data_IF_364090258451
#
_entry.id   IF_364090258451
#
_cell.length_a   1.000
_cell.length_b   1.000
_cell.length_c   1.000
_cell.angle_alpha   90.00
_cell.angle_beta   90.00
_cell.angle_gamma   90.00
#
_symmetry.space_group_name_H-M   'P 1'
#
loop_
_entity.id
_entity.type
_entity.pdbx_description
1 polymer ?
#
# COMPACT_ATOMS: atom_id res chain seq x y z
N UNK A 1 33.04 18.64 21.08
CA UNK A 1 34.56 17.86 20.12
C UNK A 1 35.61 17.48 21.40
N UNK A 2 35.86 16.33 21.59
CA UNK A 2 36.79 15.72 22.12
C UNK A 2 38.36 15.97 21.53
N UNK A 3 39.39 15.99 22.39
CA UNK A 3 40.69 16.52 21.78
C UNK A 3 40.97 15.10 20.76
N UNK A 4 40.63 14.49 20.05
CA UNK A 4 41.16 13.49 19.44
C UNK A 4 40.05 13.34 17.92
N UNK A 5 39.60 14.31 17.63
CA UNK A 5 38.39 14.75 16.12
C UNK A 5 37.45 13.88 16.17
N UNK A 6 37.42 13.05 17.03
CA UNK A 6 36.46 11.55 17.13
C UNK A 6 35.23 12.00 17.01
N UNK A 7 33.83 12.26 16.25
CA UNK A 7 32.90 12.29 16.38
C UNK A 7 31.98 11.39 17.02
N UNK A 8 32.13 11.64 17.99
CA UNK A 8 31.53 10.16 19.40
C UNK A 8 30.02 10.90 18.86
N UNK A 9 29.13 9.96 18.24
CA UNK A 9 27.67 10.10 17.95
C UNK A 9 26.98 9.87 19.12
N UNK A 10 26.92 10.73 20.00
CA UNK A 10 25.86 10.57 21.11
C UNK A 10 24.65 9.90 21.07
N UNK A 11 24.74 9.00 21.95
CA UNK A 11 23.85 7.76 21.79
C UNK A 11 22.46 8.30 22.56
N UNK A 12 21.15 9.26 21.59
CA UNK A 12 19.87 9.36 21.84
C UNK A 12 19.33 8.83 22.03
N UNK A 13 19.10 7.90 23.50
CA UNK A 13 18.57 6.79 23.42
C UNK A 13 16.58 7.43 22.65
N UNK A 14 16.31 8.88 23.12
CA UNK A 14 15.15 9.49 22.45
C UNK A 14 15.21 9.25 20.53
N UNK A 15 15.85 8.69 20.57
CA UNK A 15 16.24 9.25 18.38
C UNK A 15 15.81 7.18 18.72
N UNK A 16 16.99 6.88 19.38
CA UNK A 16 16.57 5.29 18.63
C UNK A 16 15.13 4.61 19.10
N UNK A 17 14.54 5.18 19.95
CA UNK A 17 13.06 4.96 20.68
C UNK A 17 12.44 5.23 19.59
N UNK A 18 12.32 6.29 19.05
CA UNK A 18 11.13 6.69 18.05
C UNK A 18 11.93 5.73 17.10
N UNK A 19 12.71 5.64 16.27
CA UNK A 19 12.93 4.55 15.47
C UNK A 19 12.40 3.22 15.42
N UNK A 20 12.25 2.45 16.56
CA UNK A 20 11.78 1.42 16.78
C UNK A 20 10.25 1.88 17.45
N UNK A 21 10.05 2.56 17.39
CA UNK A 21 8.04 3.08 17.75
C UNK A 21 7.15 2.07 17.06
N UNK A 22 7.61 1.81 15.85
CA UNK A 22 6.10 1.10 15.30
C UNK A 22 6.71 -0.35 15.52
N UNK A 23 7.39 -0.62 15.73
CA UNK A 23 7.77 -1.99 16.22
C UNK A 23 7.44 -2.41 17.62
N UNK A 24 7.63 -1.49 18.56
CA UNK A 24 7.01 -2.03 19.78
C UNK A 24 5.59 -1.79 19.91
N UNK A 25 5.19 -0.71 18.43
CA UNK A 25 3.49 -0.47 18.78
C UNK A 25 2.96 -1.96 18.40
N UNK A 26 3.16 -2.87 17.40
CA UNK A 26 2.82 -3.84 16.36
C UNK A 26 3.10 -5.06 17.93
N UNK A 27 4.13 -5.15 18.60
CA UNK A 27 4.04 -5.87 19.46
C UNK A 27 3.22 -5.40 20.94
N UNK A 28 3.00 -4.77 21.65
CA UNK A 28 2.03 -4.32 22.14
C UNK A 28 0.92 -4.98 21.83
N UNK A 29 0.00 -4.28 20.33
CA UNK A 29 -1.02 -5.06 19.82
C UNK A 29 -1.31 -6.21 19.90
N UNK A 30 -0.49 -7.05 19.23
CA UNK A 30 -0.09 -8.58 19.45
C UNK A 30 -0.52 -8.78 21.05
N UNK A 31 -0.07 -8.72 21.84
CA UNK A 31 -0.34 -9.16 23.18
C UNK A 31 -1.29 -8.48 23.37
N UNK A 32 -1.64 -7.12 23.14
CA UNK A 32 -2.83 -6.98 23.65
C UNK A 32 -4.49 -7.70 23.12
N UNK A 33 -4.02 -8.25 21.69
CA UNK A 33 -4.93 -9.26 21.08
C UNK A 33 -5.13 -10.44 21.89
N UNK A 34 -3.68 -11.15 22.58
CA UNK A 34 -3.61 -12.58 22.81
C UNK A 34 -4.21 -12.08 24.07
N UNK A 35 -4.30 -11.57 24.85
CA UNK A 35 -4.53 -11.29 26.42
C UNK A 35 -6.36 -11.28 26.36
N UNK A 36 -6.55 -10.35 25.30
CA UNK A 36 -8.36 -10.85 25.08
C UNK A 36 -8.90 -12.17 24.65
N UNK A 37 -7.78 -13.29 23.39
CA UNK A 37 -8.15 -14.06 23.06
C UNK A 37 -7.11 -15.08 22.48
N UNK A 38 -6.76 -15.92 23.79
CA UNK A 38 -5.86 -16.84 23.42
C UNK A 38 -5.45 -17.38 22.01
N UNK A 39 -6.79 -17.22 21.47
CA UNK A 39 -6.71 -18.33 19.94
C UNK A 39 -6.21 -16.99 18.99
N UNK A 40 -6.35 -16.15 19.65
CA UNK A 40 -5.33 -15.18 18.40
C UNK A 40 -4.24 -15.71 17.84
N UNK A 41 -3.55 -16.42 18.70
CA UNK A 41 -2.02 -16.69 18.09
C UNK A 41 -1.82 -18.36 18.27
N UNK A 42 -2.68 -18.50 17.58
CA UNK A 42 -3.18 -20.00 16.22
C UNK A 42 -2.89 -19.84 15.56
N UNK A 43 -1.85 -20.81 14.73
CA UNK A 43 -1.13 -21.66 13.43
C UNK A 43 -2.20 -21.27 12.57
N UNK A 44 -3.51 -21.25 12.65
CA UNK A 44 -4.74 -21.17 11.56
C UNK A 44 -4.83 -19.19 11.46
N UNK A 45 -4.92 -18.38 12.57
CA UNK A 45 -5.14 -17.29 12.43
C UNK A 45 -3.74 -16.61 12.04
N UNK A 46 -2.43 -16.54 12.44
CA UNK A 46 -1.32 -16.35 12.41
C UNK A 46 -1.01 -16.33 10.39
N UNK A 47 -1.84 -17.88 9.61
CA UNK A 47 -1.66 -17.83 8.48
C UNK A 47 -2.61 -16.94 7.91
N UNK A 48 -4.04 -16.78 8.45
CA UNK A 48 -4.70 -15.39 8.15
C UNK A 48 -4.36 -14.11 8.19
N UNK A 49 -3.57 -13.85 9.06
CA UNK A 49 -2.89 -12.23 9.34
C UNK A 49 -1.58 -12.58 8.50
N UNK A 50 -1.41 -13.28 8.12
CA UNK A 50 -0.04 -13.24 6.81
C UNK A 50 -0.73 -13.04 5.57
N UNK A 51 -1.97 -13.52 5.32
CA UNK A 51 -2.64 -13.40 4.23
C UNK A 51 -2.97 -12.14 3.76
N UNK A 52 -4.05 -11.76 5.13
CA UNK A 52 -3.87 -10.29 5.09
C UNK A 52 -3.07 -8.80 4.98
N UNK A 53 -1.89 -9.54 5.96
CA UNK A 53 -0.71 -8.73 5.44
C UNK A 53 -0.40 -8.75 3.66
N UNK A 54 -0.50 -9.58 3.44
CA UNK A 54 -0.13 -9.74 2.00
C UNK A 54 -0.83 -8.54 0.95
N UNK A 55 -2.03 -8.79 1.17
CA UNK A 55 -2.55 -7.74 0.42
C UNK A 55 -2.58 -6.52 0.43
N UNK A 56 -2.87 -6.12 2.30
CA UNK A 56 -2.27 -4.72 2.61
C UNK A 56 -0.98 -4.47 2.55
N UNK A 57 -0.27 -4.95 2.52
CA UNK A 57 1.03 -4.32 2.23
C UNK A 57 1.71 -4.17 0.69
N UNK A 58 0.87 -4.86 -0.45
CA UNK A 58 0.61 -4.79 -1.42
C UNK A 58 0.14 -3.55 -2.04
N UNK A 59 -0.84 -3.01 -1.24
CA UNK A 59 -1.87 -2.05 -1.88
C UNK A 59 -1.22 -0.85 -1.16
N UNK A 60 -0.59 -0.80 0.12
CA UNK A 60 0.22 0.19 1.01
C UNK A 60 1.41 0.50 -0.05
N UNK A 61 2.69 -0.78 -0.81
CA UNK A 61 3.56 -0.10 -1.39
C UNK A 61 3.00 0.71 -2.57
N UNK A 62 1.80 0.53 -3.26
CA UNK A 62 0.85 1.45 -4.34
C UNK A 62 1.21 3.07 -3.82
N UNK A 63 0.33 3.09 -2.62
CA UNK A 63 -0.27 4.62 -1.71
C UNK A 63 2.14 5.18 -1.80
N UNK A 64 2.30 4.21 -1.10
CA UNK A 64 3.52 4.58 -1.08
C UNK A 64 4.48 5.36 -2.28
N UNK A 65 4.44 4.73 -3.69
CA UNK A 65 5.18 4.93 -4.98
C UNK A 65 4.64 6.43 -5.06
N UNK A 66 3.00 7.00 -4.81
CA UNK A 66 3.21 8.26 -5.23
C UNK A 66 3.02 9.37 -3.93
N UNK A 67 3.20 8.40 -3.11
CA UNK A 67 3.46 9.41 -1.84
C UNK A 67 5.38 9.89 -1.68
N UNK A 68 5.73 9.21 -2.34
CA UNK A 68 7.20 9.66 -2.24
C UNK A 68 7.60 10.68 -3.35
N UNK A 69 6.98 10.88 -4.38
CA UNK A 69 6.88 11.90 -5.01
C UNK A 69 6.17 13.03 -4.92
N UNK A 70 5.56 12.99 -3.70
CA UNK A 70 4.52 13.84 -3.02
C UNK A 70 3.47 14.44 -3.22
N UNK A 71 2.76 13.48 -3.70
CA UNK A 71 1.51 13.52 -4.32
C UNK A 71 0.71 12.47 -3.68
N UNK A 72 -0.60 12.71 -3.62
CA UNK A 72 -1.99 11.48 -2.90
C UNK A 72 -2.57 10.84 -4.42
N UNK A 73 -2.70 9.54 -4.08
CA UNK A 73 -3.51 8.93 -4.59
C UNK A 73 -4.78 8.27 -4.07
N UNK A 74 -5.77 9.16 -4.25
CA UNK A 74 -7.22 8.42 -3.68
C UNK A 74 -7.94 7.57 -4.46
N UNK A 75 -7.39 7.11 -5.99
CA UNK A 75 -7.87 5.76 -6.94
C UNK A 75 -7.86 4.51 -6.42
N UNK A 76 -6.31 4.28 -5.64
CA UNK A 76 -5.96 2.68 -5.35
C UNK A 76 -6.40 1.82 -5.16
N UNK A 77 -7.92 1.94 -4.42
CA UNK A 77 -8.40 1.17 -3.37
C UNK A 77 -9.33 1.02 -5.07
N UNK A 78 -10.02 1.70 -5.85
CA UNK A 78 -10.90 1.31 -6.95
C UNK A 78 -9.86 0.81 -8.18
N UNK A 79 -8.92 1.13 -8.13
CA UNK A 79 -8.27 0.83 -8.94
C UNK A 79 -7.95 -1.02 -9.00
N UNK A 80 -7.65 -1.14 -7.29
CA UNK A 80 -7.50 -2.67 -6.89
C UNK A 80 -9.00 -3.41 -7.59
N UNK A 81 -10.23 -3.01 -6.83
CA UNK A 81 -11.26 -3.17 -6.95
C UNK A 81 -11.49 -3.51 -8.69
N UNK A 82 -11.00 -2.24 -9.64
CA UNK A 82 -11.45 -2.12 -10.95
C UNK A 82 -10.51 -3.61 -11.67
N UNK A 83 -9.06 -3.94 -11.10
CA UNK A 83 -8.74 -5.13 -11.57
C UNK A 83 -8.57 -6.04 -11.36
N UNK A 84 -9.35 -6.42 -10.07
CA UNK A 84 -10.08 -7.76 -9.51
C UNK A 84 -11.40 -8.25 -10.22
N UNK A 85 -12.31 -7.19 -11.17
CA UNK A 85 -13.49 -6.90 -11.36
C UNK A 85 -13.35 -7.34 -13.02
N UNK A 86 -11.76 -6.83 -13.63
CA UNK A 86 -11.87 -7.27 -14.54
C UNK A 86 -10.97 -8.70 -14.74
N UNK A 87 -9.83 -9.03 -13.92
CA UNK A 87 -9.56 -10.48 -14.49
C UNK A 87 -10.98 -11.52 -14.07
N UNK A 88 -12.21 -11.45 -12.69
CA UNK A 88 -12.94 -12.16 -12.99
C UNK A 88 -14.03 -12.20 -13.91
N UNK A 89 -14.06 -11.10 -14.92
CA UNK A 89 -15.25 -11.40 -15.85
C UNK A 89 -14.59 -11.66 -17.05
N UNK A 90 -13.24 -11.09 -16.87
CA UNK A 90 -12.40 -11.93 -18.20
C UNK A 90 -12.54 -13.64 -18.11
N UNK A 91 -12.25 -14.14 -16.48
CA UNK A 91 -11.97 -15.83 -16.55
C UNK A 91 -13.31 -16.39 -16.42
N UNK A 92 -14.11 -15.22 -16.55
CA UNK A 92 -16.07 -16.27 -15.89
C UNK A 92 -16.19 -15.90 -17.64
N UNK A 93 -15.75 -15.25 -18.73
CA UNK A 93 -16.27 -15.22 -20.21
C UNK A 93 -15.65 -16.19 -20.89
N UNK A 94 -14.33 -16.83 -20.95
CA UNK A 94 -13.48 -17.83 -21.27
C UNK A 94 -12.87 -16.91 -22.21
N UNK A 95 -13.22 -15.88 -22.75
CA UNK A 95 -12.80 -15.43 -23.86
C UNK A 95 -10.95 -15.27 -24.28
N UNK A 96 -10.58 -15.56 -23.06
CA UNK A 96 -8.85 -15.96 -23.12
C UNK A 96 -8.70 -17.12 -22.71
N UNK A 97 -8.20 -17.90 -23.36
CA UNK A 97 -7.52 -19.43 -22.82
C UNK A 97 -6.67 -18.62 -21.61
N UNK A 98 -6.76 -19.34 -20.37
CA UNK A 98 -5.97 -19.66 -19.44
C UNK A 98 -5.62 -18.46 -18.47
N UNK A 99 -5.63 -18.70 -17.20
CA UNK A 99 -5.32 -17.24 -15.88
C UNK A 99 -4.20 -16.59 -16.24
N UNK A 100 -3.19 -17.52 -17.00
CA UNK A 100 -1.84 -16.02 -16.95
C UNK A 100 -2.04 -15.18 -18.14
N UNK A 101 -3.00 -15.64 -19.47
CA UNK A 101 -3.23 -14.45 -20.51
C UNK A 101 -4.19 -13.08 -19.49
N UNK A 102 -5.16 -14.02 -18.78
CA UNK A 102 -6.01 -12.65 -18.56
C UNK A 102 -5.43 -11.81 -17.43
N UNK A 103 -4.47 -12.48 -16.60
CA UNK A 103 -3.61 -11.67 -15.99
C UNK A 103 -2.84 -10.81 -15.95
N UNK A 104 -2.43 -11.13 -17.35
CA UNK A 104 -1.19 -10.44 -18.20
C UNK A 104 -2.25 -8.88 -19.06
N UNK A 105 -3.39 -9.17 -19.21
CA UNK A 105 -4.27 -8.59 -20.06
C UNK A 105 -5.14 -7.28 -19.53
N UNK A 106 -5.32 -8.12 -18.00
CA UNK A 106 -5.83 -6.76 -16.90
C UNK A 106 -4.37 -6.18 -16.40
N UNK A 107 -3.41 -6.14 -16.41
CA UNK A 107 -2.18 -5.71 -16.08
C UNK A 107 -1.72 -4.53 -17.60
N UNK A 108 -2.29 -5.07 -18.58
CA UNK A 108 -2.44 -3.96 -19.81
C UNK A 108 -2.95 -2.90 -19.79
N UNK A 109 -4.63 -3.73 -19.49
CA UNK A 109 -5.56 -2.78 -19.37
C UNK A 109 -5.65 -1.29 -18.21
N UNK A 110 -4.96 -2.27 -17.26
CA UNK A 110 -4.85 -1.05 -16.08
C UNK A 110 -3.54 0.06 -16.31
N UNK A 111 -2.93 -0.55 -17.01
CA UNK A 111 -1.47 0.91 -17.17
C UNK A 111 -2.54 2.03 -18.13
N UNK A 112 -3.60 1.52 -18.81
CA UNK A 112 -4.80 3.13 -18.99
C UNK A 112 -5.41 3.83 -18.70
N UNK A 113 -5.96 2.80 -17.01
CA UNK A 113 -5.94 3.52 -15.94
C UNK A 113 -4.54 4.72 -15.09
N UNK A 114 -3.51 3.85 -15.05
CA UNK A 114 -2.70 4.67 -14.94
C UNK A 114 -1.80 5.49 -15.84
N UNK A 115 -2.42 5.53 -16.85
CA UNK A 115 -2.10 6.48 -17.86
C UNK A 115 -3.09 7.63 -17.88
N UNK A 116 -4.31 7.54 -17.80
CA UNK A 116 -5.18 8.71 -17.33
C UNK A 116 -4.88 9.48 -15.85
N UNK A 117 -5.17 8.30 -14.84
CA UNK A 117 -4.71 9.27 -13.44
C UNK A 117 -3.51 10.38 -14.47
N UNK A 118 -1.84 9.78 -14.89
CA UNK A 118 -1.03 10.50 -14.50
C UNK A 118 -0.47 11.45 -15.54
N UNK A 119 -1.80 11.49 -16.40
CA UNK A 119 -1.98 12.82 -17.19
C UNK A 119 -3.20 13.69 -17.22
N UNK A 120 -4.23 13.27 -16.05
CA UNK A 120 -5.15 14.58 -15.34
C UNK A 120 -4.01 15.52 -14.43
N UNK A 121 -3.13 14.31 -14.10
CA UNK A 121 -2.33 15.28 -12.71
C UNK A 121 -1.19 15.83 -12.88
N UNK A 122 -0.01 15.21 -14.07
CA UNK A 122 1.04 15.82 -14.34
C UNK A 122 0.90 16.61 -15.76
N UNK A 123 -0.02 16.06 -16.76
CA UNK A 123 -0.23 16.54 -18.04
C UNK A 123 -1.47 18.48 -17.62
N UNK A 124 -2.40 18.26 -17.07
CA UNK A 124 -2.92 18.98 -16.84
C UNK A 124 -3.37 19.64 -15.40
N UNK A 125 -2.28 19.25 -14.92
CA UNK A 125 -1.84 20.12 -13.55
C UNK A 125 -2.80 20.23 -12.49
N UNK A 126 -3.92 19.45 -12.70
CA UNK A 126 -4.84 18.86 -11.33
C UNK A 126 -4.54 18.83 -10.17
N UNK A 127 -4.67 18.87 -9.15
CA UNK A 127 -4.31 18.71 -7.37
C UNK A 127 -4.76 16.84 -7.64
N UNK A 128 -3.37 16.25 -7.30
CA UNK A 128 -3.34 14.33 -7.67
C UNK A 128 -4.72 13.94 -6.62
N UNK A 129 -4.63 14.64 -5.87
CA UNK A 129 -6.25 13.81 -5.10
C UNK A 129 -7.30 14.39 -5.41
N UNK A 130 -7.53 15.28 -6.05
CA UNK A 130 -8.91 16.04 -6.78
C UNK A 130 -9.02 14.80 -8.02
N UNK A 131 -8.12 15.03 -8.83
CA UNK A 131 -8.06 13.94 -10.14
C UNK A 131 -8.30 12.31 -9.76
N UNK A 132 -8.08 11.69 -8.84
CA UNK A 132 -8.22 10.38 -8.71
C UNK A 132 -9.12 10.22 -7.78
N UNK A 133 -9.46 10.85 -6.89
CA UNK A 133 -10.97 10.58 -6.32
C UNK A 133 -11.75 11.03 -7.41
N UNK A 134 -11.75 11.87 -8.58
CA UNK A 134 -12.88 11.68 -8.93
C UNK A 134 -12.64 10.74 -10.25
N UNK A 135 -11.57 10.44 -10.97
CA UNK A 135 -11.27 9.41 -11.34
C UNK A 135 -12.11 8.27 -10.55
N UNK A 136 -11.66 7.86 -9.42
CA UNK A 136 -12.11 6.73 -8.75
C UNK A 136 -13.74 6.37 -8.61
N UNK A 137 -14.74 7.47 -9.07
CA UNK A 137 -16.08 7.15 -8.90
C UNK A 137 -16.60 6.96 -10.65
N UNK A 138 -15.21 6.89 -11.80
CA UNK A 138 -15.35 6.56 -13.02
C UNK A 138 -15.39 5.04 -12.72
N UNK A 139 -14.16 4.52 -12.02
CA UNK A 139 -13.97 2.87 -12.09
C UNK A 139 -14.55 2.59 -10.92
N UNK A 140 -15.53 2.78 -9.96
CA UNK A 140 -16.71 2.32 -9.30
C UNK A 140 -17.65 2.26 -9.99
N UNK A 141 -18.14 3.13 -10.58
CA UNK A 141 -19.45 2.91 -11.91
C UNK A 141 -19.01 2.04 -12.65
N UNK A 142 -18.25 2.08 -13.31
CA UNK A 142 -17.53 0.73 -14.47
C UNK A 142 -17.58 -0.34 -13.30
N UNK A 143 -17.24 -0.75 -12.04
CA UNK A 143 -17.10 -2.09 -11.06
C UNK A 143 -18.99 -2.50 -11.25
N UNK A 144 -19.55 -1.32 -11.02
CA UNK A 144 -20.92 -1.59 -10.48
C UNK A 144 -21.31 -2.10 -11.96
N UNK A 145 -21.27 -1.45 -12.82
CA UNK A 145 -21.59 -1.98 -14.21
C UNK A 145 -21.45 -3.57 -14.44
N UNK A 146 -19.87 -4.02 -14.40
CA UNK A 146 -19.50 -4.90 -14.25
C UNK A 146 -19.59 -6.25 -13.45
N UNK A 147 -20.09 -5.67 -12.05
CA UNK A 147 -20.79 -6.98 -11.01
C UNK A 147 -22.25 -6.57 -10.92
N UNK A 148 -23.02 -5.85 -11.36
CA UNK A 148 -24.62 -5.70 -11.52
C UNK A 148 -24.57 -5.18 -9.86
N UNK A 149 -23.93 -4.41 -9.47
CA UNK A 149 -23.99 -4.26 -8.04
C UNK A 149 -23.77 -5.53 -7.19
N UNK A 150 -24.05 -5.65 -7.30
CA UNK A 150 -23.50 -7.47 -6.49
C UNK A 150 -22.68 -8.24 -6.02
N UNK A 151 -21.90 -9.01 -5.48
CA UNK A 151 -21.08 -9.83 -5.09
C UNK A 151 -20.86 -11.14 -6.18
N UNK A 152 -20.03 -10.31 -6.92
CA UNK A 152 -19.64 -11.23 -8.15
C UNK A 152 -18.84 -12.71 -8.09
N UNK A 153 -18.94 -13.97 -8.30
CA UNK A 153 -18.52 -15.15 -8.16
C UNK A 153 -18.57 -15.98 -9.18
N UNK A 154 -18.06 -16.69 -9.69
CA UNK A 154 -17.95 -17.60 -10.85
C UNK A 154 -17.30 -19.12 -10.79
N UNK A 155 -17.96 -19.71 -11.06
CA UNK A 155 -17.09 -21.28 -10.78
C UNK A 155 -16.20 -21.68 -11.99
N UNK A 156 -16.50 -20.41 -13.01
CA UNK A 156 -15.45 -20.90 -14.13
C UNK A 156 -13.88 -19.85 -14.03
N UNK A 157 -13.74 -19.44 -12.85
CA UNK A 157 -12.36 -19.03 -12.31
C UNK A 157 -11.35 -19.91 -12.53
N UNK A 158 -11.67 -20.74 -11.72
CA UNK A 158 -10.83 -22.14 -12.17
C UNK A 158 -9.70 -22.19 -10.57
N UNK A 159 -9.22 -23.65 -10.70
CA UNK A 159 -8.35 -23.99 -9.25
C UNK A 159 -6.95 -22.95 -9.02
N UNK A 160 -6.78 -22.31 -10.18
CA UNK A 160 -5.51 -21.21 -10.24
C UNK A 160 -5.78 -20.21 -9.43
N UNK A 161 -6.95 -19.37 -10.16
CA UNK A 161 -7.44 -18.64 -8.83
C UNK A 161 -7.57 -18.36 -7.20
N UNK A 162 -8.26 -19.30 -7.34
CA UNK A 162 -8.12 -19.61 -5.43
C UNK A 162 -6.87 -20.63 -5.12
N UNK A 163 -5.85 -21.43 -5.65
CA UNK A 163 -4.59 -21.33 -5.47
C UNK A 163 -4.13 -20.40 -4.90
N UNK A 164 -4.01 -19.24 -5.66
CA UNK A 164 -2.95 -17.88 -5.29
C UNK A 164 -3.58 -17.68 -3.68
N UNK A 165 -4.87 -17.37 -3.98
CA UNK A 165 -5.21 -16.59 -2.56
C UNK A 165 -5.58 -17.16 -1.57
N UNK A 166 -6.06 -18.65 -1.51
CA UNK A 166 -6.32 -19.93 -0.51
C UNK A 166 -5.22 -20.70 -0.39
N UNK A 167 -4.53 -21.14 -1.57
CA UNK A 167 -3.37 -22.45 -1.46
C UNK A 167 -2.20 -21.61 -0.50
N UNK A 168 -1.68 -23.07 -0.34
CA UNK A 168 -0.29 -23.55 0.50
C UNK A 168 0.85 -23.64 -0.26
N UNK A 169 2.05 -23.21 0.04
CA UNK A 169 3.45 -23.75 -0.64
C UNK A 169 4.00 -24.29 0.57
N UNK A 170 4.05 -25.94 0.69
CA UNK A 170 3.94 -26.11 2.39
C UNK A 170 3.77 -25.51 2.88
N UNK A 171 4.32 -25.20 4.34
CA UNK A 171 3.72 -24.40 5.40
C UNK A 171 3.48 -23.08 5.23
N UNK A 172 3.50 -22.12 4.21
CA UNK A 172 3.38 -20.81 3.97
C UNK A 172 2.33 -20.42 2.76
N UNK A 173 1.16 -19.06 3.11
CA UNK A 173 0.22 -19.41 1.97
C UNK A 173 0.75 -18.69 0.66
N UNK A 174 0.46 -18.76 -0.74
CA UNK A 174 0.98 -18.48 -1.92
C UNK A 174 0.78 -16.82 -1.63
N UNK A 175 -0.15 -16.23 -1.04
CA UNK A 175 0.07 -14.43 -0.82
C UNK A 175 1.38 -14.03 -0.74
N UNK A 176 1.91 -14.89 0.53
CA UNK A 176 3.31 -14.49 0.83
C UNK A 176 3.91 -14.56 -0.05
N UNK A 177 4.67 -15.48 -0.51
CA UNK A 177 5.45 -15.52 -2.02
C UNK A 177 4.79 -14.32 -2.86
N UNK A 178 3.75 -14.38 -2.73
CA UNK A 178 3.49 -13.04 -4.02
C UNK A 178 4.09 -11.99 -3.37
N UNK A 179 3.78 -11.49 -2.25
CA UNK A 179 3.83 -10.19 -1.26
C UNK A 179 5.77 -10.39 -1.25
N UNK A 180 6.97 -11.44 -1.30
CA UNK A 180 7.65 -10.86 -1.33
C UNK A 180 8.33 -11.12 -2.56
N UNK A 181 7.87 -11.50 -3.58
CA UNK A 181 8.07 -10.75 -4.69
C UNK A 181 8.11 -9.47 -5.02
N UNK A 182 6.82 -9.01 -4.86
CA UNK A 182 6.26 -7.73 -5.08
C UNK A 182 7.28 -6.72 -4.00
N UNK A 183 7.51 -7.41 -2.78
CA UNK A 183 8.33 -6.35 -2.50
C UNK A 183 10.26 -6.64 -3.01
N UNK A 184 10.19 -7.50 -3.53
CA UNK A 184 11.76 -7.73 -4.11
C UNK A 184 11.71 -6.50 -5.36
N UNK A 185 10.56 -6.91 -6.07
CA UNK A 185 10.71 -6.04 -7.26
C UNK A 185 10.56 -4.53 -6.60
N UNK A 186 9.80 -4.19 -6.06
CA UNK A 186 10.32 -2.65 -5.29
C UNK A 186 11.62 -2.12 -4.61
N UNK A 187 11.90 -3.11 -3.97
CA UNK A 187 12.95 -2.63 -3.35
C UNK A 187 14.34 -2.74 -4.56
N UNK A 188 13.91 -3.66 -5.43
CA UNK A 188 15.29 -3.48 -6.69
C UNK A 188 14.78 -1.92 -7.26
N UNK A 189 13.71 -1.90 -7.92
CA UNK A 189 13.20 -0.39 -8.56
C UNK A 189 13.76 1.13 -7.32
N UNK A 190 13.66 0.99 -6.50
CA UNK A 190 13.77 1.74 -5.21
C UNK A 190 15.13 2.28 -5.15
N UNK A 191 15.68 1.12 -4.59
CA UNK A 191 17.24 1.47 -3.98
C UNK A 191 18.19 1.08 -4.89
N UNK A 192 18.12 0.23 -5.98
CA UNK A 192 18.89 -0.07 -7.28
C UNK A 192 19.15 0.49 -8.49
N UNK A 193 17.74 1.37 -8.65
CA UNK A 193 17.59 1.68 -10.08
C UNK A 193 17.66 3.19 -10.25
N UNK A 194 18.28 4.16 -11.37
CA UNK A 194 18.33 5.14 -11.05
C UNK A 194 16.52 6.30 -10.86
N UNK A 195 16.03 5.02 -11.24
CA UNK A 195 14.43 5.68 -11.26
C UNK A 195 14.14 5.73 -9.63
N UNK A 196 14.53 5.16 -8.52
CA UNK A 196 14.30 4.99 -7.63
C UNK A 196 15.20 6.61 -6.56
N UNK A 197 16.08 7.09 -7.25
CA UNK A 197 16.90 8.17 -7.06
C UNK A 197 16.19 9.50 -7.07
N UNK A 198 15.79 9.13 -8.77
CA UNK A 198 14.69 10.18 -8.95
C UNK A 198 13.78 10.49 -8.11
N UNK A 199 13.06 9.53 -8.64
CA UNK A 199 11.54 9.28 -7.21
C UNK A 199 12.15 10.45 -5.94
N UNK A 200 13.27 9.76 -5.10
CA UNK A 200 13.14 10.27 -3.92
C UNK A 200 13.65 11.78 -3.95
N UNK A 201 14.72 12.12 -5.37
CA UNK A 201 15.07 13.62 -5.23
C UNK A 201 13.66 14.53 -5.70
N UNK A 202 12.56 13.90 -6.54
CA UNK A 202 11.53 14.62 -6.83
C UNK A 202 10.58 14.74 -5.63
N UNK A 203 10.63 14.14 -4.70
CA UNK A 203 9.57 14.07 -3.63
C UNK A 203 9.97 15.48 -2.35
N UNK A 204 11.74 15.06 -2.24
CA UNK A 204 12.44 15.93 -1.63
C UNK A 204 12.17 17.28 -2.00
N UNK A 205 12.49 17.80 -3.12
CA UNK A 205 12.55 19.33 -3.64
C UNK A 205 12.24 19.21 -4.72
N UNK A 206 11.01 19.17 -5.44
CA UNK A 206 10.68 19.17 -7.35
C UNK A 206 11.38 20.25 -7.90
N UNK A 207 11.72 21.37 -7.56
CA UNK A 207 12.47 22.29 -7.88
C UNK A 207 14.19 22.32 -8.13
N UNK A 208 14.83 22.30 -6.56
CA UNK A 208 16.02 21.28 -7.17
C UNK A 208 16.38 20.47 -7.68
N UNK A 209 15.55 19.21 -7.59
CA UNK A 209 15.49 17.59 -8.37
C UNK A 209 15.74 18.41 -10.25
N UNK A 210 14.32 19.12 -10.59
CA UNK A 210 14.53 20.03 -12.00
C UNK A 210 15.60 20.55 -12.64
N UNK A 211 16.50 21.55 -11.35
CA UNK A 211 17.38 22.23 -11.54
C UNK A 211 18.85 21.74 -12.11
N UNK A 212 19.11 20.01 -12.02
CA UNK A 212 20.02 19.33 -11.79
C UNK A 212 19.64 18.50 -13.20
N UNK A 213 18.68 18.68 -13.91
CA UNK A 213 18.15 17.85 -15.02
C UNK A 213 17.04 16.38 -14.43
N UNK A 214 16.57 16.84 -13.44
CA UNK A 214 15.96 15.22 -13.23
C UNK A 214 14.19 15.90 -13.88
N UNK A 215 13.76 15.43 -14.93
CA UNK A 215 12.64 15.28 -15.58
C UNK A 215 11.23 14.99 -14.03
N UNK A 216 11.09 15.90 -12.99
CA UNK A 216 9.91 15.47 -12.05
C UNK A 216 8.85 15.24 -12.98
N UNK A 217 8.34 15.49 -14.23
CA UNK A 217 6.87 15.25 -14.31
C UNK A 217 6.85 13.82 -14.88
N UNK A 218 8.01 13.37 -15.63
CA UNK A 218 7.88 12.07 -16.11
C UNK A 218 8.04 10.91 -14.91
N UNK A 219 9.10 11.36 -14.13
CA UNK A 219 9.72 10.75 -12.88
C UNK A 219 7.93 10.59 -11.76
N UNK A 220 6.86 11.58 -11.98
CA UNK A 220 5.69 11.26 -10.71
C UNK A 220 4.87 10.68 -11.78
N UNK A 221 4.89 10.63 -13.08
CA UNK A 221 3.70 9.95 -14.19
C UNK A 221 4.09 8.52 -13.89
N UNK A 222 5.42 7.60 -13.80
CA UNK A 222 6.19 6.62 -13.85
C UNK A 222 5.28 6.04 -11.82
N UNK A 223 5.26 7.07 -11.41
CA UNK A 223 5.60 6.69 -9.89
C UNK A 223 3.95 6.39 -9.67
N UNK A 224 2.78 6.82 -10.79
CA UNK A 224 1.54 6.30 -11.13
C UNK A 224 1.52 5.57 -11.42
N UNK A 225 1.96 4.83 -12.53
CA UNK A 225 1.87 3.98 -13.27
C UNK A 225 2.16 2.34 -12.19
N UNK A 226 3.70 2.79 -11.33
CA UNK A 226 4.09 1.65 -10.41
C UNK A 226 2.62 1.43 -9.09
N UNK A 227 2.19 2.36 -8.60
CA UNK A 227 0.93 2.69 -8.17
C UNK A 227 -0.12 1.82 -8.33
N UNK A 228 -0.68 1.79 -9.87
CA UNK A 228 -1.62 1.42 -10.16
C UNK A 228 -1.48 -0.10 -10.25
N UNK A 229 -0.20 -0.47 -11.19
CA UNK A 229 0.62 -1.66 -11.01
C UNK A 229 0.33 -2.58 -9.65
N UNK A 230 0.84 -1.77 -8.45
CA UNK A 230 1.04 -2.41 -7.07
C UNK A 230 -0.72 -2.48 -6.99
N UNK A 231 -1.49 -1.34 -6.66
CA UNK A 231 -2.72 -1.92 -6.59
C UNK A 231 -3.59 -2.57 -7.40
N UNK A 232 -3.48 -3.12 -8.65
CA UNK A 232 -3.87 -3.91 -9.24
C UNK A 232 -3.56 -5.29 -9.40
N UNK A 233 -1.96 -5.78 -8.74
CA UNK A 233 -1.86 -7.09 -7.74
C UNK A 233 -2.73 -7.46 -6.65
N UNK A 234 -2.38 -5.75 -5.69
CA UNK A 234 -3.29 -6.27 -4.11
C UNK A 234 -4.93 -6.50 -4.82
N UNK A 235 -5.43 -6.21 -5.38
CA UNK A 235 -6.93 -6.15 -5.89
C UNK A 235 -7.54 -7.65 -6.43
N UNK A 236 -6.11 -8.13 -6.87
CA UNK A 236 -6.28 -9.92 -7.69
C UNK A 236 -5.82 -10.66 -6.40
N UNK A 237 -5.06 -10.47 -5.40
CA UNK A 237 -5.08 -10.76 -4.46
C UNK A 237 -5.79 -10.55 -2.90
N UNK A 238 -6.66 -9.87 -2.83
CA UNK A 238 -7.75 -9.48 -2.34
C UNK A 238 -9.02 -10.55 -2.86
N UNK A 239 -9.29 -10.64 -4.20
CA UNK A 239 -10.51 -11.30 -4.74
C UNK A 239 -10.18 -12.82 -4.97
N UNK A 240 -8.70 -13.11 -4.55
CA UNK A 240 -8.47 -14.40 -4.95
C UNK A 240 -8.19 -15.18 -3.16
N UNK A 241 -7.45 -14.60 -2.31
CA UNK A 241 -8.49 -14.73 -1.28
C UNK A 241 -9.39 -14.98 -0.58
N UNK A 242 -10.57 -14.07 -0.52
CA UNK A 242 -11.94 -14.13 -0.38
C UNK A 242 -13.13 -15.17 -1.57
N UNK A 243 -12.23 -15.31 -2.81
CA UNK A 243 -13.10 -15.97 -3.67
C UNK A 243 -13.87 -15.49 -4.00
N UNK A 244 -14.00 -14.01 -4.08
CA UNK A 244 -15.06 -13.38 -4.77
C UNK A 244 -14.60 -12.08 -4.73
N UNK A 245 -15.80 -11.16 -5.70
CA UNK A 245 -15.33 -10.05 -5.97
C UNK A 245 -16.64 -8.79 -5.56
N UNK A 246 -16.38 -8.08 -4.59
CA UNK A 246 -17.70 -7.13 -4.04
C UNK A 246 -17.36 -5.77 -4.66
N UNK A 247 -18.04 -4.86 -4.92
CA UNK A 247 -17.85 -3.15 -5.43
C UNK A 247 -17.25 -3.05 -4.11
N UNK A 248 -16.39 -2.39 -4.02
CA UNK A 248 -16.00 -0.86 -3.57
C UNK A 248 -15.25 -1.76 -2.21
N UNK A 249 -14.40 -3.44 -2.40
CA UNK A 249 -13.96 -4.40 -1.45
C UNK A 249 -12.66 -3.25 -1.31
N UNK A 250 -11.46 -2.78 -2.81
CA UNK A 250 -10.09 -2.33 -2.55
C UNK A 250 -10.47 -0.61 -1.86
N UNK A 251 -11.63 -0.06 -2.19
CA UNK A 251 -12.32 1.34 -1.45
C UNK A 251 -12.36 1.22 -0.08
N UNK A 252 -12.42 0.24 0.56
CA UNK A 252 -12.68 0.05 2.04
C UNK A 252 -11.41 -0.06 2.59
N UNK A 253 -10.46 -0.51 2.25
CA UNK A 253 -8.85 -1.02 2.46
C UNK A 253 -8.12 0.53 1.93
N UNK A 254 -8.78 1.44 1.21
CA UNK A 254 -7.68 2.28 0.95
C UNK A 254 -6.81 2.97 1.46
N UNK A 255 -7.86 3.86 2.79
CA UNK A 255 -7.13 4.96 3.88
C UNK A 255 -6.11 3.73 4.99
N UNK A 256 -6.71 2.19 5.32
CA UNK A 256 -5.70 1.63 5.64
C UNK A 256 -4.09 1.62 4.97
N UNK A 257 -3.88 1.34 3.77
CA UNK A 257 -3.31 1.45 2.88
C UNK A 257 -2.24 2.87 3.21
N UNK A 258 -3.08 3.69 2.52
CA UNK A 258 -2.61 5.00 3.17
C UNK A 258 -1.83 5.37 4.38
N UNK A 259 -2.10 4.72 5.26
CA UNK A 259 -2.10 5.25 7.07
C UNK A 259 -0.37 4.60 7.18
N UNK A 260 -0.88 3.10 6.22
CA UNK A 260 0.10 2.24 6.38
C UNK A 260 1.47 2.89 5.91
N UNK A 261 1.40 3.44 4.97
CA UNK A 261 2.92 3.94 4.27
C UNK A 261 3.13 5.58 4.78
N UNK A 262 2.32 6.10 4.91
CA UNK A 262 2.42 6.96 5.75
C UNK A 262 3.03 6.88 7.84
N UNK A 263 3.28 5.60 8.14
CA UNK A 263 3.13 5.28 9.44
C UNK A 263 4.59 4.79 8.87
N UNK A 264 4.74 3.65 8.27
CA UNK A 264 5.95 3.65 7.27
C UNK A 264 7.00 4.56 7.55
N UNK A 265 6.61 5.93 7.22
CA UNK A 265 7.95 6.81 7.45
C UNK A 265 8.29 7.18 8.70
N UNK A 266 8.27 6.59 9.70
CA UNK A 266 8.38 6.81 11.20
C UNK A 266 9.76 5.43 11.41
N UNK A 267 9.31 4.54 10.25
CA UNK A 267 10.25 3.52 10.58
C UNK A 267 11.63 3.40 9.84
N UNK A 268 12.57 2.98 9.71
CA UNK A 268 14.14 2.89 9.35
C UNK A 268 14.63 4.01 8.80
N UNK A 269 14.17 4.62 7.75
CA UNK A 269 14.67 6.15 7.33
C UNK A 269 13.68 7.10 7.68
N UNK A 270 13.21 7.70 8.66
CA UNK A 270 12.36 9.02 9.47
C UNK A 270 12.28 9.87 8.60
N UNK A 271 11.00 10.38 8.54
CA UNK A 271 10.85 11.18 7.38
C UNK A 271 10.65 10.79 5.76
N UNK A 272 11.23 9.76 5.56
CA UNK A 272 11.11 9.35 4.25
C UNK A 272 10.58 7.99 4.07
N UNK A 273 9.67 7.90 3.10
CA UNK A 273 9.12 6.48 2.53
C UNK A 273 9.91 5.53 2.22
N UNK A 274 9.78 4.73 2.92
CA UNK A 274 10.60 3.37 2.84
C UNK A 274 9.69 2.32 2.64
N UNK A 275 10.58 1.08 1.91
CA UNK A 275 9.52 -0.53 2.00
C UNK A 275 9.50 -1.36 3.20
N UNK A 276 10.42 -1.34 4.15
CA UNK A 276 10.77 -1.96 5.41
C UNK A 276 9.77 -1.04 6.20
N UNK A 277 9.98 0.28 6.32
CA UNK A 277 8.59 0.45 7.22
C UNK A 277 7.51 0.62 6.52
N UNK A 278 6.79 0.40 5.71
CA UNK A 278 5.55 0.59 4.62
C UNK A 278 5.26 -1.33 5.13
N UNK A 279 5.91 -1.92 5.33
CA UNK A 279 5.98 -3.55 5.83
C UNK A 279 5.54 -3.81 7.02
N UNK A 280 6.02 -3.34 7.45
CA UNK A 280 5.89 -3.27 9.42
C UNK A 280 4.48 -2.51 9.49
N UNK A 281 4.63 -1.59 9.35
CA UNK A 281 3.28 -0.41 9.11
C UNK A 281 1.78 -1.46 8.71
N UNK A 282 2.04 -2.21 7.42
CA UNK A 282 1.05 -2.97 6.61
C UNK A 282 0.75 -4.15 7.87
N UNK A 283 1.79 -5.05 8.32
CA UNK A 283 1.61 -5.71 9.64
C UNK A 283 1.08 -5.54 10.49
N UNK A 284 1.16 -4.60 11.56
CA UNK A 284 0.43 -3.88 11.98
C UNK A 284 -0.99 -3.48 11.86
N UNK A 285 -1.37 -3.48 10.93
CA UNK A 285 -2.99 -2.51 10.48
C UNK A 285 -3.29 -4.42 10.17
N UNK A 286 -3.13 -5.21 9.70
CA UNK A 286 -3.30 -6.41 9.46
C UNK A 286 -3.41 -7.05 10.93
N UNK A 287 -2.84 -7.10 11.90
CA UNK A 287 -2.69 -7.64 13.25
C UNK A 287 -4.28 -6.73 13.47
N UNK A 288 -4.33 -5.41 13.55
CA UNK A 288 -5.77 -4.52 14.40
C UNK A 288 -6.59 -5.16 13.52
N UNK A 289 -6.57 -5.15 12.26
CA UNK A 289 -7.74 -5.78 11.40
C UNK A 289 -8.43 -7.02 11.58
N UNK A 290 -7.54 -7.95 11.97
CA UNK A 290 -7.49 -9.28 12.34
C UNK A 290 -7.91 -9.57 13.92
N UNK A 291 -7.02 -8.59 14.64
CA UNK A 291 -7.66 -8.79 16.05
C UNK A 291 -8.95 -8.67 16.45
N UNK A 292 -9.53 -7.11 15.90
CA UNK A 292 -10.62 -6.42 16.07
C UNK A 292 -11.80 -7.14 15.00
N UNK A 293 -12.01 -8.25 14.58
CA UNK A 293 -12.61 -9.09 13.61
C UNK A 293 -12.90 -10.27 14.74
N UNK A 294 -11.69 -10.59 15.11
CA UNK A 294 -11.71 -11.90 16.51
C UNK A 294 -12.07 -11.92 17.29
N UNK A 295 -11.97 -10.07 17.93
CA UNK A 295 -13.06 -10.22 19.12
C UNK A 295 -14.19 -9.86 18.79
N UNK A 296 -14.94 -9.67 17.98
CA UNK A 296 -16.62 -9.42 17.74
C UNK A 296 -16.52 -8.09 17.27
N UNK A 297 -15.72 -7.33 17.61
CA UNK A 297 -15.55 -5.71 17.41
C UNK A 297 -16.42 -5.07 16.27
N UNK A 298 -17.08 -4.04 16.86
CA UNK A 298 -17.94 -3.69 16.04
C UNK A 298 -17.11 -2.83 14.72
N UNK A 299 -17.30 -2.93 13.41
CA UNK A 299 -16.61 -1.87 12.24
C UNK A 299 -16.69 -0.45 12.39
N UNK A 300 -17.05 0.29 13.13
CA UNK A 300 -17.01 1.53 13.91
C UNK A 300 -15.55 1.75 14.21
N UNK A 301 -15.61 0.56 15.48
CA UNK A 301 -13.66 0.71 16.52
C UNK A 301 -12.53 0.59 15.40
N UNK A 302 -12.72 0.15 14.43
CA UNK A 302 -11.60 -0.06 13.06
C UNK A 302 -11.85 1.41 12.60
N UNK A 303 -12.48 1.93 12.15
CA UNK A 303 -12.26 3.13 11.50
C UNK A 303 -11.98 3.99 12.69
N UNK A 304 -12.22 4.21 14.15
CA UNK A 304 -11.86 5.34 14.98
C UNK A 304 -10.09 5.00 15.11
N UNK A 305 -9.98 3.77 15.09
CA UNK A 305 -8.21 3.38 15.53
C UNK A 305 -7.72 4.13 14.28
N UNK A 306 -7.98 4.00 12.54
CA UNK A 306 -7.32 4.35 11.55
C UNK A 306 -7.70 6.03 11.52
N UNK A 307 -8.40 6.33 12.17
CA UNK A 307 -8.23 8.00 12.28
C UNK A 307 -7.80 8.65 13.25
N UNK A 308 -7.52 7.85 14.70
CA UNK A 308 -6.13 7.96 15.12
C UNK A 308 -4.74 7.72 14.71
N UNK A 309 -4.53 6.79 14.25
CA UNK A 309 -2.84 6.37 13.77
C UNK A 309 -2.62 7.17 12.40
N UNK A 310 -3.95 7.88 11.65
CA UNK A 310 -3.14 8.56 10.31
C UNK A 310 -3.20 10.10 11.36
N UNK A 311 -3.89 10.45 12.19
CA UNK A 311 -3.37 11.67 12.81
C UNK A 311 -2.11 12.03 13.26
N UNK A 312 -1.74 10.75 14.12
CA UNK A 312 -0.48 10.45 14.72
C UNK A 312 0.40 10.06 13.67
N UNK A 313 0.39 9.56 12.51
CA UNK A 313 1.18 9.60 11.30
C UNK A 313 1.67 10.84 10.78
N UNK A 314 0.58 11.67 10.51
CA UNK A 314 0.68 12.85 10.03
C UNK A 314 1.38 13.91 10.88
N UNK A 315 1.02 14.07 11.90
CA UNK A 315 1.73 14.52 12.75
C UNK A 315 3.01 14.91 13.48
N UNK A 316 3.27 13.16 13.42
CA UNK A 316 5.10 12.90 13.75
C UNK A 316 5.78 13.72 12.35
N UNK A 317 4.88 13.23 11.17
CA UNK A 317 5.89 13.64 9.83
C UNK A 317 5.78 14.91 9.95
N UNK A 318 4.97 15.78 10.00
CA UNK A 318 5.05 17.60 10.30
C UNK A 318 6.22 18.08 10.96
N UNK A 319 5.97 17.23 12.08
CA UNK A 319 7.17 17.51 13.00
C UNK A 319 8.24 17.15 13.37
N UNK A 320 8.77 16.14 12.44
CA UNK A 320 9.80 15.87 12.09
C UNK A 320 11.22 16.42 10.89
N UNK A 321 9.90 16.66 9.87
CA UNK A 321 10.20 17.96 8.77
C UNK A 321 10.52 19.19 9.49
N UNK A 322 9.74 19.58 10.25
CA UNK A 322 10.27 20.79 11.06
C UNK A 322 11.30 21.24 11.50
N UNK A 323 12.02 19.86 12.12
CA UNK A 323 13.12 19.49 13.03
C UNK A 323 14.43 19.64 12.08
N UNK A 324 13.86 18.94 10.98
CA UNK A 324 14.92 18.68 9.73
C UNK A 324 15.57 20.20 8.46
N UNK A 325 14.81 21.06 8.70
CA UNK A 325 14.93 22.23 7.84
C UNK A 325 15.61 23.37 9.16
N UNK A 326 16.84 23.49 9.57
CA UNK A 326 17.01 24.45 9.68
C UNK A 326 17.06 26.26 9.25
N UNK A 327 16.31 26.53 9.33
CA UNK A 327 16.05 28.18 8.29
C UNK A 327 14.29 28.14 8.06
N UNK A 328 13.66 27.33 7.68
CA UNK A 328 11.96 28.03 7.13
C UNK A 328 11.30 28.03 8.32
N UNK A 329 11.05 29.28 8.87
CA UNK A 329 9.73 29.32 9.81
C UNK A 329 8.74 29.78 8.72
N UNK A 330 8.04 28.77 8.54
CA UNK A 330 6.34 28.77 8.03
C UNK A 330 5.74 30.57 8.93
N UNK A 331 5.68 31.40 8.24
CA UNK A 331 4.63 32.03 9.00
C UNK A 331 3.50 32.32 8.33
#
# INVERSE_FOLDING_TARGET
>A
MDNNGIVVRKFSFKKEFTRFFLVIALFVFVIFFYCFNPRFLTYMNIMNILREMSVMATLSMSAMFVLMVGELNFGIGAEATMAASLLGTLLASQILPGYTLCFVAVLVLMMAVAWLNSRLTCYLRIPAFIATLAASKLWDSAIYKMTGGKTFFSTKWGDVFTTIGQGYTGPIPNLVIGLVIMTAIAWILLEKTRLGRHIQAAGGNAVSATQVGIPVRRVKCVAFFLATLYASVAGIFLSSKTGNITPLMGSNMMMDAICSAMLGATFWRIGRYNIPGTLVAACMMAVISNGLTTMGAADWVQFVLQGIMLTIAVAYIAITREEGLPGVKLA
#
